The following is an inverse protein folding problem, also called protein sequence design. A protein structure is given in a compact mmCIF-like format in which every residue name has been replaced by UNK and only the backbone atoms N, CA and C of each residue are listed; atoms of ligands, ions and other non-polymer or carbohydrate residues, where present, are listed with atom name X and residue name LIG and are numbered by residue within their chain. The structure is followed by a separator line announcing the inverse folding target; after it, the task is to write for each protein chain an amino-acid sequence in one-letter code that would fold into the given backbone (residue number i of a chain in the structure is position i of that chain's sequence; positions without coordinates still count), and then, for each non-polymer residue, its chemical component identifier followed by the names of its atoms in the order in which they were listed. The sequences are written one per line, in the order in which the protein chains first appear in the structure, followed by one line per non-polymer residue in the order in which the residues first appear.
data_IF_505712522891
#
_entry.id   IF_505712522891
#
_cell.length_a   1.000
_cell.length_b   1.000
_cell.length_c   1.000
_cell.angle_alpha   90.00
_cell.angle_beta   90.00
_cell.angle_gamma   90.00
#
_symmetry.space_group_name_H-M   'P 1'
#
loop_
_entity.id
_entity.type
_entity.pdbx_description
1 polymer ?
2 non-polymer ?
3 non-polymer ?
4 water ?
#
# COMPACT_ATOMS: atom_id res chain seq x y z
N UNK A 1 -10.06 20.88 -18.08
CA UNK A 1 -11.19 21.32 -17.25
C UNK A 1 -12.39 20.37 -17.28
N UNK A 2 -12.45 19.46 -18.29
CA UNK A 2 -13.53 18.50 -18.46
C UNK A 2 -13.07 17.28 -19.27
N UNK A 3 -13.57 16.08 -18.91
CA UNK A 3 -13.25 14.81 -19.58
C UNK A 3 -14.42 13.83 -19.63
N UNK A 4 -14.44 12.98 -20.68
CA UNK A 4 -15.49 11.99 -20.91
C UNK A 4 -14.98 10.56 -20.72
N UNK A 5 -15.69 9.77 -19.89
CA UNK A 5 -15.38 8.37 -19.62
C UNK A 5 -16.64 7.58 -20.00
N UNK A 6 -16.52 6.68 -21.00
CA UNK A 6 -17.56 5.84 -21.58
C UNK A 6 -18.68 6.71 -22.20
N UNK A 7 -19.57 7.23 -21.36
CA UNK A 7 -20.66 8.10 -21.77
C UNK A 7 -20.83 9.31 -20.86
N UNK A 8 -20.46 9.15 -19.57
CA UNK A 8 -20.57 10.16 -18.52
C UNK A 8 -19.50 11.26 -18.61
N UNK A 9 -19.92 12.51 -18.33
CA UNK A 9 -19.05 13.71 -18.36
C UNK A 9 -18.64 14.10 -16.93
N UNK A 10 -17.35 14.38 -16.73
CA UNK A 10 -16.75 14.74 -15.44
C UNK A 10 -15.98 16.04 -15.53
N UNK A 11 -16.11 16.90 -14.50
CA UNK A 11 -15.41 18.19 -14.42
C UNK A 11 -14.28 18.11 -13.39
N UNK A 12 -13.06 18.45 -13.81
CA UNK A 12 -11.84 18.42 -13.00
C UNK A 12 -11.81 19.60 -12.01
N UNK A 13 -11.51 19.30 -10.74
CA UNK A 13 -11.40 20.30 -9.67
C UNK A 13 -9.94 20.60 -9.35
N UNK A 14 -9.13 19.55 -9.11
CA UNK A 14 -7.69 19.65 -8.79
C UNK A 14 -6.95 18.32 -9.02
N UNK A 15 -5.61 18.40 -9.12
CA UNK A 15 -4.73 17.24 -9.28
C UNK A 15 -4.19 16.81 -7.92
N UNK A 16 -4.16 15.49 -7.66
CA UNK A 16 -3.69 14.88 -6.42
C UNK A 16 -2.20 14.45 -6.52
N UNK A 17 -1.87 13.66 -7.55
CA UNK A 17 -0.52 13.17 -7.76
C UNK A 17 -0.15 12.82 -9.19
N UNK A 18 1.11 12.36 -9.38
CA UNK A 18 1.69 11.97 -10.67
C UNK A 18 2.66 10.78 -10.52
N UNK A 19 2.83 10.01 -11.60
CA UNK A 19 3.71 8.84 -11.63
C UNK A 19 4.35 8.60 -12.98
N UNK A 20 5.01 9.64 -13.49
CA UNK A 20 5.68 9.61 -14.79
C UNK A 20 4.69 9.85 -15.91
N UNK A 21 3.94 8.79 -16.27
CA UNK A 21 2.89 8.80 -17.30
C UNK A 21 1.51 8.98 -16.66
N UNK A 22 1.35 8.50 -15.40
CA UNK A 22 0.12 8.54 -14.61
C UNK A 22 -0.15 9.92 -13.96
N UNK A 23 -1.44 10.19 -13.63
CA UNK A 23 -1.96 11.41 -12.99
C UNK A 23 -3.31 11.08 -12.31
N UNK A 24 -3.56 11.65 -11.11
CA UNK A 24 -4.82 11.43 -10.37
C UNK A 24 -5.53 12.78 -10.19
N UNK A 25 -6.82 12.85 -10.58
CA UNK A 25 -7.64 14.06 -10.49
C UNK A 25 -8.90 13.88 -9.64
N UNK A 26 -9.29 14.95 -8.91
CA UNK A 26 -10.51 15.01 -8.09
C UNK A 26 -11.59 15.57 -9.03
N UNK A 27 -12.65 14.77 -9.31
CA UNK A 27 -13.71 15.14 -10.26
C UNK A 27 -15.13 15.15 -9.66
N UNK A 28 -16.13 15.53 -10.49
CA UNK A 28 -17.56 15.59 -10.19
C UNK A 28 -18.37 15.21 -11.43
N UNK A 29 -19.41 14.37 -11.27
CA UNK A 29 -20.28 13.98 -12.38
C UNK A 29 -21.46 14.97 -12.51
N UNK A 30 -22.42 14.69 -13.43
CA UNK A 30 -23.62 15.52 -13.68
C UNK A 30 -24.50 15.70 -12.43
N UNK A 31 -24.55 14.67 -11.56
CA UNK A 31 -25.33 14.69 -10.31
C UNK A 31 -24.54 15.28 -9.13
N UNK A 32 -23.40 15.97 -9.41
CA UNK A 32 -22.49 16.63 -8.47
C UNK A 32 -21.90 15.68 -7.41
N UNK A 33 -21.70 14.40 -7.77
CA UNK A 33 -21.12 13.36 -6.89
C UNK A 33 -19.61 13.29 -7.10
N UNK A 34 -18.83 13.25 -6.01
CA UNK A 34 -17.37 13.20 -6.06
C UNK A 34 -16.83 11.80 -6.42
N UNK A 35 -15.78 11.77 -7.25
CA UNK A 35 -15.07 10.59 -7.72
C UNK A 35 -13.60 10.95 -7.96
N UNK A 36 -12.75 9.95 -8.16
CA UNK A 36 -11.32 10.13 -8.44
C UNK A 36 -11.01 9.47 -9.79
N UNK A 37 -10.35 10.21 -10.70
CA UNK A 37 -10.02 9.67 -12.01
C UNK A 37 -8.51 9.55 -12.20
N UNK A 38 -8.03 8.32 -12.43
CA UNK A 38 -6.62 8.11 -12.75
C UNK A 38 -6.47 8.13 -14.28
N UNK A 39 -5.58 8.99 -14.77
CA UNK A 39 -5.25 9.11 -16.18
C UNK A 39 -3.85 8.56 -16.41
N UNK A 40 -3.73 7.59 -17.33
CA UNK A 40 -2.45 7.00 -17.72
C UNK A 40 -2.23 7.32 -19.19
N UNK A 41 -1.06 7.91 -19.52
CA UNK A 41 -0.71 8.23 -20.90
C UNK A 41 0.09 7.04 -21.46
N UNK A 42 -0.36 6.47 -22.60
CA UNK A 42 0.26 5.30 -23.22
C UNK A 42 1.07 5.60 -24.48
N UNK A 43 1.18 6.90 -24.87
CA UNK A 43 1.88 7.36 -26.07
C UNK A 43 3.37 6.98 -26.11
N UNK A 44 4.04 6.94 -24.94
CA UNK A 44 5.45 6.60 -24.81
C UNK A 44 5.68 5.17 -24.27
N UNK A 45 4.58 4.48 -23.86
CA UNK A 45 4.60 3.13 -23.30
C UNK A 45 5.00 2.03 -24.29
N UNK A 46 5.78 1.06 -23.79
CA UNK A 46 6.29 -0.11 -24.52
C UNK A 46 5.38 -1.32 -24.30
N UNK A 47 5.64 -2.44 -25.03
CA UNK A 47 4.87 -3.68 -24.93
C UNK A 47 4.85 -4.32 -23.53
N UNK A 48 5.97 -4.20 -22.78
CA UNK A 48 6.10 -4.73 -21.42
C UNK A 48 5.30 -3.87 -20.42
N UNK A 49 5.40 -2.53 -20.53
CA UNK A 49 4.68 -1.59 -19.64
C UNK A 49 3.18 -1.56 -19.94
N UNK A 50 2.78 -1.78 -21.22
CA UNK A 50 1.38 -1.80 -21.64
C UNK A 50 0.67 -2.97 -20.99
N UNK A 51 1.26 -4.18 -21.09
CA UNK A 51 0.73 -5.42 -20.51
C UNK A 51 0.67 -5.41 -18.98
N UNK A 52 1.52 -4.58 -18.32
CA UNK A 52 1.53 -4.46 -16.86
C UNK A 52 0.32 -3.64 -16.37
N UNK A 53 -0.12 -2.64 -17.16
CA UNK A 53 -1.31 -1.83 -16.86
C UNK A 53 -2.57 -2.64 -17.14
N UNK A 54 -2.52 -3.52 -18.17
CA UNK A 54 -3.60 -4.43 -18.56
C UNK A 54 -3.84 -5.47 -17.46
N UNK A 55 -2.74 -5.96 -16.85
CA UNK A 55 -2.76 -6.96 -15.78
C UNK A 55 -3.29 -6.40 -14.47
N UNK A 56 -2.86 -5.18 -14.06
CA UNK A 56 -3.35 -4.59 -12.81
C UNK A 56 -4.84 -4.20 -12.86
N UNK A 57 -5.33 -3.69 -14.02
CA UNK A 57 -6.76 -3.34 -14.19
C UNK A 57 -7.64 -4.62 -14.08
N UNK A 58 -7.20 -5.74 -14.69
CA UNK A 58 -7.92 -7.03 -14.63
C UNK A 58 -8.11 -7.54 -13.19
N UNK A 59 -7.04 -7.45 -12.36
CA UNK A 59 -7.05 -7.88 -10.96
C UNK A 59 -7.86 -6.92 -10.07
N UNK A 60 -7.82 -5.60 -10.36
CA UNK A 60 -8.61 -4.60 -9.65
C UNK A 60 -10.11 -4.87 -9.84
N UNK A 61 -10.52 -5.29 -11.06
CA UNK A 61 -11.90 -5.63 -11.40
C UNK A 61 -12.37 -6.91 -10.69
N UNK A 62 -11.56 -7.99 -10.76
CA UNK A 62 -11.87 -9.30 -10.17
C UNK A 62 -11.96 -9.23 -8.63
N UNK A 63 -11.07 -8.47 -7.98
CA UNK A 63 -11.01 -8.40 -6.52
C UNK A 63 -12.01 -7.43 -5.89
N UNK A 64 -12.84 -6.72 -6.70
CA UNK A 64 -13.88 -5.81 -6.21
C UNK A 64 -14.84 -6.57 -5.28
N UNK A 65 -15.32 -7.73 -5.75
CA UNK A 65 -16.25 -8.63 -5.05
C UNK A 65 -15.64 -9.30 -3.81
N UNK A 66 -14.35 -9.66 -3.86
CA UNK A 66 -13.67 -10.39 -2.79
C UNK A 66 -13.43 -9.59 -1.50
N UNK A 67 -13.17 -8.28 -1.57
CA UNK A 67 -12.95 -7.48 -0.35
C UNK A 67 -13.38 -6.03 -0.48
N UNK A 68 -13.85 -5.45 0.63
CA UNK A 68 -14.25 -4.05 0.75
C UNK A 68 -13.07 -3.18 1.23
N UNK A 69 -11.89 -3.82 1.45
CA UNK A 69 -10.65 -3.16 1.88
C UNK A 69 -9.71 -2.90 0.67
N UNK A 70 -10.27 -2.96 -0.54
CA UNK A 70 -9.62 -2.68 -1.81
C UNK A 70 -10.46 -1.58 -2.46
N UNK A 71 -9.82 -0.48 -2.93
CA UNK A 71 -10.43 0.69 -3.56
C UNK A 71 -11.49 0.29 -4.61
N UNK A 72 -12.61 1.04 -4.67
CA UNK A 72 -13.71 0.76 -5.59
C UNK A 72 -13.44 1.32 -6.98
N UNK A 73 -13.63 0.49 -8.00
CA UNK A 73 -13.50 0.85 -9.42
C UNK A 73 -14.92 0.78 -10.01
N UNK A 74 -15.41 1.91 -10.56
CA UNK A 74 -16.76 2.00 -11.10
C UNK A 74 -16.82 1.75 -12.61
N UNK A 75 -15.91 2.38 -13.37
CA UNK A 75 -15.80 2.22 -14.83
C UNK A 75 -14.42 2.61 -15.32
N UNK A 76 -14.07 2.18 -16.54
CA UNK A 76 -12.79 2.51 -17.17
C UNK A 76 -12.89 2.56 -18.70
N UNK A 77 -11.97 3.31 -19.33
CA UNK A 77 -11.89 3.47 -20.79
C UNK A 77 -10.43 3.22 -21.22
N UNK A 78 -10.20 2.20 -22.08
CA UNK A 78 -8.85 1.85 -22.55
C UNK A 78 -8.74 1.93 -24.06
N UNK A 79 -7.86 2.82 -24.55
CA UNK A 79 -7.56 3.03 -25.98
C UNK A 79 -6.06 2.84 -26.20
N UNK A 80 -5.57 3.11 -27.42
CA UNK A 80 -4.14 2.98 -27.74
C UNK A 80 -3.30 4.14 -27.19
N UNK A 81 -3.95 5.28 -26.84
CA UNK A 81 -3.29 6.48 -26.36
C UNK A 81 -3.40 6.72 -24.86
N UNK A 82 -4.51 6.28 -24.23
CA UNK A 82 -4.76 6.55 -22.81
C UNK A 82 -5.57 5.49 -22.06
N UNK A 83 -5.65 5.68 -20.72
CA UNK A 83 -6.45 4.92 -19.77
C UNK A 83 -7.14 5.92 -18.84
N UNK A 84 -8.45 5.76 -18.63
CA UNK A 84 -9.25 6.56 -17.68
C UNK A 84 -9.87 5.59 -16.68
N UNK A 85 -9.68 5.83 -15.38
CA UNK A 85 -10.20 4.95 -14.33
C UNK A 85 -11.06 5.71 -13.33
N UNK A 86 -12.38 5.47 -13.34
CA UNK A 86 -13.32 6.12 -12.42
C UNK A 86 -13.35 5.29 -11.14
N UNK A 87 -12.76 5.85 -10.07
CA UNK A 87 -12.64 5.24 -8.75
C UNK A 87 -13.27 6.11 -7.68
N UNK A 88 -13.43 5.55 -6.46
CA UNK A 88 -13.97 6.30 -5.31
C UNK A 88 -12.94 7.31 -4.84
N UNK A 89 -13.41 8.40 -4.20
CA UNK A 89 -12.54 9.43 -3.69
C UNK A 89 -12.32 9.24 -2.19
N UNK A 90 -11.04 9.21 -1.80
CA UNK A 90 -10.62 9.08 -0.41
C UNK A 90 -10.41 10.44 0.23
N UNK A 91 -10.33 10.46 1.57
CA UNK A 91 -10.14 11.69 2.34
C UNK A 91 -8.68 12.17 2.27
N UNK A 92 -7.72 11.21 2.41
CA UNK A 92 -6.26 11.40 2.42
C UNK A 92 -5.56 10.03 2.31
N UNK A 93 -4.27 10.00 1.88
CA UNK A 93 -3.49 8.77 1.86
C UNK A 93 -2.86 8.59 3.26
N UNK A 94 -2.43 7.36 3.61
CA UNK A 94 -1.87 7.07 4.94
C UNK A 94 -0.56 7.80 5.23
N UNK A 95 0.31 8.00 4.21
CA UNK A 95 1.59 8.71 4.39
C UNK A 95 1.43 10.19 4.72
N UNK A 96 0.55 10.90 3.97
CA UNK A 96 0.24 12.33 4.16
C UNK A 96 -0.43 12.56 5.51
N UNK A 97 -1.25 11.59 5.96
CA UNK A 97 -1.93 11.64 7.26
C UNK A 97 -0.95 11.40 8.41
N UNK A 98 0.01 10.44 8.23
CA UNK A 98 1.02 10.10 9.22
C UNK A 98 2.02 11.23 9.50
N UNK A 99 2.41 11.97 8.44
CA UNK A 99 3.35 13.10 8.53
C UNK A 99 2.72 14.29 9.29
N UNK A 100 1.44 14.58 9.02
CA UNK A 100 0.68 15.66 9.66
C UNK A 100 0.32 15.34 11.12
N UNK A 101 -0.20 14.13 11.40
CA UNK A 101 -0.59 13.69 12.74
C UNK A 101 0.61 13.43 13.64
N UNK A 102 0.60 14.05 14.83
CA UNK A 102 1.66 13.90 15.83
C UNK A 102 1.49 12.58 16.61
N UNK A 103 0.43 12.49 17.46
CA UNK A 103 0.13 11.30 18.26
C UNK A 103 -1.05 10.53 17.68
N UNK A 104 -0.91 9.19 17.57
CA UNK A 104 -1.95 8.29 17.05
C UNK A 104 -2.65 7.55 18.18
N UNK A 105 -3.98 7.42 18.08
CA UNK A 105 -4.84 6.73 19.04
C UNK A 105 -4.63 5.19 18.94
N UNK A 106 -4.47 4.47 20.08
CA UNK A 106 -4.24 3.01 20.00
C UNK A 106 -5.39 2.20 19.40
N UNK A 107 -6.64 2.69 19.52
CA UNK A 107 -7.83 2.04 18.96
C UNK A 107 -7.89 2.25 17.45
N UNK A 108 -7.37 3.40 16.97
CA UNK A 108 -7.30 3.77 15.55
C UNK A 108 -6.20 2.96 14.86
N UNK A 109 -5.02 2.81 15.52
CA UNK A 109 -3.86 2.04 15.04
C UNK A 109 -4.23 0.56 14.89
N UNK A 110 -4.94 -0.02 15.90
CA UNK A 110 -5.38 -1.41 15.92
C UNK A 110 -6.37 -1.68 14.78
N UNK A 111 -7.29 -0.72 14.54
CA UNK A 111 -8.31 -0.77 13.48
C UNK A 111 -7.65 -0.73 12.10
N UNK A 112 -6.67 0.19 11.91
CA UNK A 112 -5.95 0.33 10.64
C UNK A 112 -5.14 -0.91 10.30
N UNK A 113 -4.48 -1.52 11.30
CA UNK A 113 -3.67 -2.74 11.14
C UNK A 113 -4.50 -3.92 10.61
N UNK A 114 -5.71 -4.12 11.16
CA UNK A 114 -6.63 -5.18 10.75
C UNK A 114 -7.07 -5.00 9.30
N UNK A 115 -7.32 -3.74 8.89
CA UNK A 115 -7.70 -3.35 7.53
C UNK A 115 -6.61 -3.68 6.53
N UNK A 116 -5.34 -3.32 6.85
CA UNK A 116 -4.17 -3.61 6.02
C UNK A 116 -4.02 -5.11 5.79
N UNK A 117 -4.11 -5.92 6.88
CA UNK A 117 -3.98 -7.37 6.85
C UNK A 117 -5.04 -8.02 5.96
N UNK A 118 -6.32 -7.60 6.09
CA UNK A 118 -7.45 -8.09 5.29
C UNK A 118 -7.21 -7.87 3.78
N UNK A 119 -6.77 -6.66 3.41
CA UNK A 119 -6.47 -6.23 2.04
C UNK A 119 -5.30 -6.99 1.42
N UNK A 120 -4.15 -7.10 2.14
CA UNK A 120 -2.95 -7.81 1.66
C UNK A 120 -3.19 -9.34 1.59
N UNK A 121 -4.01 -9.89 2.51
CA UNK A 121 -4.36 -11.31 2.52
C UNK A 121 -5.14 -11.69 1.26
N UNK A 122 -6.08 -10.82 0.82
CA UNK A 122 -6.90 -11.00 -0.38
C UNK A 122 -6.03 -11.15 -1.65
N UNK A 123 -5.04 -10.24 -1.85
CA UNK A 123 -4.15 -10.30 -3.03
C UNK A 123 -3.28 -11.58 -2.99
N UNK A 124 -2.83 -12.03 -1.80
CA UNK A 124 -2.03 -13.24 -1.60
C UNK A 124 -2.80 -14.50 -2.01
N UNK A 125 -4.11 -14.52 -1.76
CA UNK A 125 -5.02 -15.62 -2.10
C UNK A 125 -5.12 -15.83 -3.59
N UNK A 126 -4.92 -14.75 -4.37
CA UNK A 126 -4.97 -14.74 -5.83
C UNK A 126 -3.56 -14.79 -6.46
N UNK A 127 -2.57 -15.20 -5.67
CA UNK A 127 -1.19 -15.33 -6.09
C UNK A 127 -0.42 -14.04 -6.38
N UNK A 128 -0.88 -12.90 -5.80
CA UNK A 128 -0.20 -11.62 -5.96
C UNK A 128 0.60 -11.30 -4.70
N UNK A 129 1.85 -10.87 -4.88
CA UNK A 129 2.74 -10.39 -3.81
C UNK A 129 3.10 -8.96 -4.23
N UNK A 130 2.65 -7.94 -3.46
CA UNK A 130 2.91 -6.51 -3.76
C UNK A 130 4.41 -6.21 -3.93
N UNK A 131 5.23 -6.55 -2.93
CA UNK A 131 6.70 -6.41 -2.81
C UNK A 131 7.23 -4.95 -2.80
N UNK A 132 6.34 -3.96 -2.68
CA UNK A 132 6.73 -2.54 -2.60
C UNK A 132 5.75 -1.75 -1.69
N UNK A 133 5.24 -2.43 -0.65
CA UNK A 133 4.31 -1.84 0.32
C UNK A 133 4.94 -0.69 1.12
N UNK A 134 4.19 0.41 1.22
CA UNK A 134 4.53 1.64 1.94
C UNK A 134 3.22 2.37 2.31
N UNK A 135 3.20 3.32 3.29
CA UNK A 135 1.92 3.98 3.66
C UNK A 135 1.11 4.57 2.51
N UNK A 136 1.80 5.12 1.47
CA UNK A 136 1.18 5.73 0.27
C UNK A 136 0.28 4.77 -0.54
N UNK A 137 0.41 3.44 -0.34
CA UNK A 137 -0.38 2.40 -1.01
C UNK A 137 -1.75 2.22 -0.36
N UNK A 138 -1.97 2.86 0.82
CA UNK A 138 -3.21 2.79 1.60
C UNK A 138 -3.93 4.13 1.64
N UNK A 139 -5.27 4.10 1.42
CA UNK A 139 -6.15 5.27 1.39
C UNK A 139 -7.18 5.23 2.53
N UNK A 140 -7.39 6.37 3.21
CA UNK A 140 -8.37 6.51 4.30
C UNK A 140 -9.71 6.93 3.69
N UNK A 141 -10.69 6.02 3.72
CA UNK A 141 -12.05 6.25 3.19
C UNK A 141 -13.06 6.02 4.32
N UNK A 142 -13.55 7.12 4.93
CA UNK A 142 -14.53 7.15 6.01
C UNK A 142 -14.16 6.19 7.18
N UNK A 143 -13.04 6.48 7.84
CA UNK A 143 -12.51 5.71 8.97
C UNK A 143 -12.16 4.26 8.69
N UNK A 144 -11.81 3.96 7.42
CA UNK A 144 -11.47 2.63 6.95
C UNK A 144 -10.31 2.72 5.97
N UNK A 145 -9.30 1.85 6.12
CA UNK A 145 -8.15 1.79 5.22
C UNK A 145 -8.38 0.83 4.06
N UNK A 146 -8.17 1.32 2.82
CA UNK A 146 -8.32 0.54 1.60
C UNK A 146 -7.01 0.52 0.80
N UNK A 147 -6.69 -0.63 0.16
CA UNK A 147 -5.49 -0.79 -0.66
C UNK A 147 -5.71 -0.18 -2.06
N UNK A 148 -4.80 0.76 -2.47
CA UNK A 148 -4.85 1.49 -3.74
C UNK A 148 -4.36 0.65 -4.92
N UNK A 149 -3.11 0.11 -4.85
CA UNK A 149 -2.51 -0.65 -5.95
C UNK A 149 -1.96 -2.03 -5.54
N UNK A 150 -1.66 -2.86 -6.56
CA UNK A 150 -1.18 -4.24 -6.36
C UNK A 150 0.30 -4.46 -6.70
N UNK A 151 1.00 -3.38 -7.07
CA UNK A 151 2.40 -3.40 -7.42
C UNK A 151 2.76 -4.02 -8.76
N UNK A 152 1.74 -4.38 -9.59
CA UNK A 152 1.89 -5.00 -10.92
C UNK A 152 2.33 -3.94 -11.95
N UNK A 153 1.61 -2.81 -11.98
CA UNK A 153 1.91 -1.66 -12.84
C UNK A 153 2.92 -0.73 -12.12
N UNK A 154 3.19 0.47 -12.67
CA UNK A 154 4.15 1.45 -12.12
C UNK A 154 3.58 2.27 -10.94
N UNK A 155 4.45 2.62 -9.98
CA UNK A 155 4.08 3.39 -8.77
C UNK A 155 3.86 4.89 -9.03
N UNK A 156 3.35 5.63 -8.01
CA UNK A 156 3.06 7.07 -8.07
C UNK A 156 3.55 7.83 -6.82
N UNK A 157 3.78 9.16 -6.98
CA UNK A 157 4.23 10.06 -5.92
C UNK A 157 3.30 11.29 -5.79
N UNK A 158 3.00 11.77 -4.55
CA UNK A 158 2.09 12.93 -4.41
C UNK A 158 2.69 14.25 -4.88
N UNK A 171 11.69 5.35 -1.15
CA UNK A 171 12.36 4.98 0.10
C UNK A 171 12.72 3.48 0.15
N UNK A 172 13.87 3.16 0.76
CA UNK A 172 14.40 1.80 0.93
C UNK A 172 14.15 1.28 2.39
N UNK A 173 13.45 2.10 3.21
CA UNK A 173 13.11 1.82 4.60
C UNK A 173 12.17 0.61 4.83
N UNK A 174 11.35 0.25 3.81
CA UNK A 174 10.37 -0.83 3.90
C UNK A 174 10.80 -2.13 3.20
N UNK A 175 12.04 -2.17 2.66
CA UNK A 175 12.59 -3.31 1.92
C UNK A 175 12.94 -4.53 2.81
N UNK A 176 12.43 -5.76 2.47
CA UNK A 176 12.80 -6.94 3.26
C UNK A 176 14.24 -7.42 3.04
N UNK A 177 14.88 -8.10 4.03
CA UNK A 177 16.28 -8.54 3.85
C UNK A 177 16.52 -9.55 2.72
N UNK A 178 15.56 -10.46 2.49
CA UNK A 178 15.65 -11.50 1.45
C UNK A 178 15.76 -10.94 0.02
N UNK A 179 15.13 -9.78 -0.26
CA UNK A 179 15.15 -9.12 -1.58
C UNK A 179 16.57 -8.64 -1.93
N UNK A 180 17.28 -8.07 -0.94
CA UNK A 180 18.65 -7.56 -1.05
C UNK A 180 19.64 -8.72 -1.28
N UNK A 181 19.49 -9.81 -0.50
CA UNK A 181 20.33 -11.02 -0.58
C UNK A 181 20.21 -11.76 -1.93
N UNK A 182 19.04 -11.64 -2.59
CA UNK A 182 18.77 -12.25 -3.90
C UNK A 182 19.37 -11.38 -5.03
N UNK A 183 20.72 -11.32 -5.08
CA UNK A 183 21.47 -10.54 -6.07
C UNK A 183 22.68 -11.33 -6.57
N UNK A 194 15.25 -18.05 -7.39
CA UNK A 194 13.80 -18.29 -7.40
C UNK A 194 13.13 -17.65 -6.17
N UNK A 195 12.69 -16.39 -6.32
CA UNK A 195 12.05 -15.59 -5.27
C UNK A 195 10.82 -14.83 -5.84
N UNK A 196 9.86 -14.32 -5.00
CA UNK A 196 9.78 -14.35 -3.53
C UNK A 196 8.47 -14.97 -3.01
N UNK A 197 8.22 -14.80 -1.70
CA UNK A 197 7.08 -15.33 -0.96
C UNK A 197 6.18 -14.23 -0.38
N UNK A 198 4.90 -14.55 0.01
CA UNK A 198 4.04 -13.53 0.65
C UNK A 198 4.61 -12.96 1.96
N UNK A 199 5.61 -13.64 2.58
CA UNK A 199 6.30 -13.24 3.81
C UNK A 199 7.03 -11.90 3.68
N UNK A 200 7.36 -11.50 2.43
CA UNK A 200 8.04 -10.25 2.10
C UNK A 200 7.14 -9.05 2.40
N UNK A 201 5.83 -9.16 2.08
CA UNK A 201 4.83 -8.12 2.37
C UNK A 201 4.60 -7.97 3.89
N UNK A 202 4.79 -9.07 4.65
CA UNK A 202 4.65 -9.11 6.13
C UNK A 202 5.70 -8.20 6.79
N UNK A 203 6.95 -8.23 6.30
CA UNK A 203 8.05 -7.40 6.77
C UNK A 203 7.71 -5.92 6.53
N UNK A 204 7.31 -5.56 5.28
CA UNK A 204 6.95 -4.19 4.88
C UNK A 204 5.80 -3.65 5.73
N UNK A 205 4.76 -4.48 5.98
CA UNK A 205 3.61 -4.15 6.82
C UNK A 205 4.04 -3.90 8.26
N UNK A 206 5.02 -4.68 8.74
CA UNK A 206 5.61 -4.55 10.06
C UNK A 206 6.26 -3.19 10.25
N UNK A 207 7.00 -2.74 9.22
CA UNK A 207 7.67 -1.43 9.17
C UNK A 207 6.66 -0.27 9.26
N UNK A 208 5.47 -0.42 8.62
CA UNK A 208 4.38 0.58 8.66
C UNK A 208 3.80 0.64 10.09
N UNK A 209 3.64 -0.55 10.75
CA UNK A 209 3.13 -0.63 12.12
C UNK A 209 4.15 -0.06 13.13
N UNK A 210 5.45 -0.35 12.92
CA UNK A 210 6.57 0.13 13.74
C UNK A 210 6.62 1.67 13.74
N UNK A 211 6.28 2.28 12.59
CA UNK A 211 6.22 3.72 12.39
C UNK A 211 5.02 4.32 13.13
N UNK A 212 3.87 3.60 13.13
CA UNK A 212 2.64 4.02 13.81
C UNK A 212 2.76 3.88 15.33
N UNK A 213 3.79 3.13 15.78
CA UNK A 213 4.06 2.86 17.19
C UNK A 213 5.14 3.79 17.78
N UNK A 214 6.29 3.92 17.08
CA UNK A 214 7.42 4.71 17.59
C UNK A 214 7.69 6.06 16.88
N UNK A 215 7.04 6.31 15.75
CA UNK A 215 7.21 7.56 15.02
C UNK A 215 8.39 7.62 14.06
N UNK A 216 9.02 6.45 13.81
CA UNK A 216 10.15 6.28 12.89
C UNK A 216 10.24 4.82 12.40
N UNK A 217 10.77 4.59 11.18
CA UNK A 217 10.92 3.23 10.62
C UNK A 217 12.13 2.52 11.30
N UNK A 218 12.23 1.16 11.29
CA UNK A 218 13.34 0.49 12.02
C UNK A 218 14.76 0.91 11.65
N UNK A 219 14.99 1.44 10.43
CA UNK A 219 16.31 1.84 9.95
C UNK A 219 16.37 3.29 9.43
N UNK A 220 15.48 4.17 9.95
CA UNK A 220 15.38 5.59 9.56
C UNK A 220 16.60 6.39 10.01
N UNK A 221 17.22 5.97 11.13
CA UNK A 221 18.40 6.58 11.76
C UNK A 221 19.63 6.64 10.85
N UNK A 222 19.79 5.67 9.92
CA UNK A 222 20.92 5.59 8.99
C UNK A 222 20.60 6.39 7.71
N UNK A 223 21.41 7.42 7.42
CA UNK A 223 21.23 8.27 6.23
C UNK A 223 22.00 7.70 5.02
N UNK A 224 23.24 7.19 5.24
CA UNK A 224 24.07 6.55 4.21
C UNK A 224 23.35 5.27 3.74
N UNK A 225 22.87 5.26 2.48
CA UNK A 225 22.08 4.19 1.87
C UNK A 225 22.83 2.85 1.77
N UNK A 226 24.17 2.88 1.62
CA UNK A 226 25.00 1.67 1.54
C UNK A 226 25.03 1.02 2.94
N UNK A 227 25.26 1.83 4.00
CA UNK A 227 25.28 1.39 5.40
C UNK A 227 23.89 0.93 5.88
N UNK A 228 22.81 1.58 5.40
CA UNK A 228 21.43 1.26 5.75
C UNK A 228 21.03 -0.12 5.21
N UNK A 229 21.40 -0.42 3.95
CA UNK A 229 21.14 -1.69 3.27
C UNK A 229 21.87 -2.85 3.95
N UNK A 230 23.09 -2.60 4.47
CA UNK A 230 23.91 -3.58 5.18
C UNK A 230 23.32 -3.93 6.55
N UNK A 231 22.66 -2.95 7.21
CA UNK A 231 22.03 -3.11 8.52
C UNK A 231 20.80 -4.01 8.47
N UNK A 232 20.03 -3.98 7.35
CA UNK A 232 18.82 -4.78 7.15
C UNK A 232 19.17 -6.27 7.00
N UNK A 233 20.24 -6.60 6.26
CA UNK A 233 20.69 -7.99 6.03
C UNK A 233 21.55 -8.56 7.18
N UNK A 234 22.20 -7.68 7.98
CA UNK A 234 23.07 -8.12 9.10
C UNK A 234 22.29 -8.78 10.24
N UNK A 235 22.55 -10.08 10.54
CA UNK A 235 21.80 -10.74 11.63
C UNK A 235 22.19 -10.27 13.04
N UNK A 236 23.43 -9.78 13.21
CA UNK A 236 23.93 -9.28 14.49
C UNK A 236 23.34 -7.90 14.85
N UNK A 237 22.84 -7.16 13.83
CA UNK A 237 22.21 -5.84 14.00
C UNK A 237 20.88 -6.02 14.74
N UNK A 238 20.81 -5.49 15.97
CA UNK A 238 19.62 -5.63 16.81
C UNK A 238 18.65 -4.47 16.66
N UNK A 239 17.41 -4.79 16.21
CA UNK A 239 16.34 -3.80 16.06
C UNK A 239 15.83 -3.45 17.47
N UNK A 240 15.73 -2.14 17.76
CA UNK A 240 15.28 -1.61 19.06
C UNK A 240 13.77 -1.77 19.24
N UNK A 241 13.36 -2.37 20.37
CA UNK A 241 11.95 -2.56 20.74
C UNK A 241 11.66 -2.01 22.16
N UNK A 242 11.54 -0.66 22.33
CA UNK A 242 11.25 -0.11 23.66
C UNK A 242 9.91 -0.57 24.24
N UNK A 243 9.83 -0.61 25.57
CA UNK A 243 8.63 -1.02 26.29
C UNK A 243 7.51 0.01 26.17
N UNK A 244 6.28 -0.48 25.92
CA UNK A 244 5.06 0.30 25.77
C UNK A 244 3.87 -0.40 26.51
N UNK A 245 2.79 0.32 26.93
CA UNK A 245 1.67 -0.37 27.63
C UNK A 245 1.09 -1.58 26.89
N UNK A 246 1.10 -1.55 25.55
CA UNK A 246 0.67 -2.64 24.67
C UNK A 246 1.98 -3.29 24.17
N UNK A 247 2.35 -4.55 24.53
CA UNK A 247 1.75 -5.70 25.22
C UNK A 247 1.74 -6.76 24.12
N UNK A 248 0.62 -6.88 23.40
CA UNK A 248 0.49 -7.79 22.27
C UNK A 248 1.07 -7.13 21.02
N UNK A 249 1.08 -5.78 21.00
CA UNK A 249 1.60 -4.93 19.92
C UNK A 249 3.11 -5.12 19.73
N UNK A 250 3.86 -5.18 20.85
CA UNK A 250 5.31 -5.38 20.88
C UNK A 250 5.69 -6.77 20.35
N UNK A 251 4.85 -7.80 20.62
CA UNK A 251 5.07 -9.17 20.15
C UNK A 251 4.89 -9.27 18.64
N UNK A 252 3.87 -8.57 18.07
CA UNK A 252 3.57 -8.51 16.63
C UNK A 252 4.81 -7.96 15.91
N UNK A 253 5.33 -6.81 16.38
CA UNK A 253 6.49 -6.11 15.83
C UNK A 253 7.74 -7.00 15.77
N UNK A 254 8.01 -7.76 16.84
CA UNK A 254 9.15 -8.69 16.91
C UNK A 254 8.96 -9.87 15.96
N UNK A 255 7.71 -10.34 15.79
CA UNK A 255 7.35 -11.47 14.90
C UNK A 255 7.40 -11.07 13.40
N UNK A 256 6.96 -9.83 13.07
CA UNK A 256 6.97 -9.30 11.69
C UNK A 256 8.39 -8.96 11.23
N UNK A 257 9.21 -8.38 12.14
CA UNK A 257 10.57 -7.92 11.80
C UNK A 257 11.69 -8.97 11.99
N UNK A 258 11.37 -10.27 11.79
CA UNK A 258 12.35 -11.35 11.85
C UNK A 258 13.05 -11.40 10.47
N UNK A 259 14.39 -11.47 10.46
CA UNK A 259 15.18 -11.47 9.22
C UNK A 259 15.01 -12.75 8.39
N UNK A 260 14.83 -13.92 9.04
CA UNK A 260 14.61 -15.20 8.35
C UNK A 260 13.12 -15.28 7.94
N UNK A 261 12.79 -15.32 6.62
CA UNK A 261 11.37 -15.38 6.21
C UNK A 261 10.66 -16.66 6.64
N UNK A 262 11.39 -17.78 6.77
CA UNK A 262 10.88 -19.09 7.21
C UNK A 262 10.47 -19.05 8.69
N UNK A 263 11.12 -18.19 9.50
CA UNK A 263 10.83 -17.99 10.92
C UNK A 263 9.84 -16.83 11.15
N UNK A 264 9.68 -15.95 10.13
CA UNK A 264 8.75 -14.80 10.15
C UNK A 264 7.30 -15.29 10.17
N UNK A 265 6.42 -14.55 10.89
CA UNK A 265 4.99 -14.86 11.05
C UNK A 265 4.22 -14.71 9.72
N UNK A 266 3.17 -15.55 9.53
CA UNK A 266 2.32 -15.51 8.35
C UNK A 266 1.11 -14.61 8.61
N UNK A 267 0.42 -14.15 7.55
CA UNK A 267 -0.77 -13.29 7.66
C UNK A 267 -1.95 -14.07 8.31
N UNK A 268 -2.29 -15.35 7.93
CA UNK A 268 -3.39 -16.05 8.64
C UNK A 268 -3.13 -16.16 10.15
N UNK A 269 -1.84 -16.29 10.56
CA UNK A 269 -1.41 -16.34 11.95
C UNK A 269 -1.62 -14.98 12.62
N UNK A 270 -1.28 -13.88 11.92
CA UNK A 270 -1.45 -12.50 12.40
C UNK A 270 -2.92 -12.13 12.66
N UNK A 271 -3.84 -12.67 11.86
CA UNK A 271 -5.28 -12.45 11.99
C UNK A 271 -5.89 -13.17 13.21
N UNK A 272 -5.14 -14.14 13.77
CA UNK A 272 -5.53 -14.91 14.95
C UNK A 272 -4.78 -14.48 16.22
N UNK A 273 -3.84 -13.52 16.09
CA UNK A 273 -3.01 -12.98 17.18
C UNK A 273 -3.87 -12.19 18.19
N UNK A 274 -3.57 -12.27 19.52
CA UNK A 274 -4.37 -11.51 20.52
C UNK A 274 -4.53 -10.01 20.28
N UNK A 275 -3.53 -9.37 19.62
CA UNK A 275 -3.57 -7.94 19.31
C UNK A 275 -4.72 -7.58 18.36
N UNK A 276 -4.97 -8.43 17.37
CA UNK A 276 -6.01 -8.27 16.35
C UNK A 276 -7.41 -8.72 16.85
N UNK A 277 -7.46 -9.73 17.74
CA UNK A 277 -8.71 -10.35 18.20
C UNK A 277 -9.23 -9.92 19.57
N UNK A 278 -8.33 -9.64 20.54
CA UNK A 278 -8.71 -9.27 21.91
C UNK A 278 -8.67 -7.76 22.14
N UNK A 279 -9.72 -7.23 22.83
CA UNK A 279 -10.05 -5.87 23.28
C UNK A 279 -11.41 -5.42 22.76
#
# INVERSE_FOLDING_TARGET
QSMSVKGRIYSILKQIGSGGSSKVFQVLNEKKQIYAIKYVNLEEADNQTLDSYRNEIAYLNKLQQHSDKIIRLYDYEITDQYIYMVMECGNIDLNSWLKKKKSIDPWERKSYWKNMLEAVHTIHQHGIVHSDLKPANFLIVDGMLKLIDFGIANQMQPDTTSVVKDSQVGTVNYMPPEAIKDMSSSRENGKSKSKISPKSDVWSLGCILYYMTYGKTPFQQIINQISKLHAIIDPNHEIEFPDIPEKDLQDVLKCCLKRDPKQRISIPELLAHPYVQIQ
#
